data_IF_930086629835
#
_entry.id   IF_930086629835
#
_cell.length_a   1.000
_cell.length_b   1.000
_cell.length_c   1.000
_cell.angle_alpha   90.00
_cell.angle_beta   90.00
_cell.angle_gamma   90.00
#
_symmetry.space_group_name_H-M   'P 1'
#
loop_
_entity.id
_entity.type
_entity.pdbx_description
1 polymer ?
#
# COMPACT_ATOMS: atom_id res chain seq x y z
N UNK A 1 8.74 -19.04 13.38
CA UNK A 1 7.29 -19.30 13.28
C UNK A 1 7.03 -20.02 14.61
N UNK A 2 7.23 -20.77 15.33
CA UNK A 2 7.05 -21.15 16.75
C UNK A 2 6.98 -20.49 17.78
N UNK A 3 7.93 -19.54 17.80
CA UNK A 3 8.16 -18.49 18.74
C UNK A 3 6.56 -17.69 18.44
N UNK A 4 5.98 -17.19 17.37
CA UNK A 4 5.52 -16.53 17.20
C UNK A 4 3.54 -17.16 17.17
N UNK A 5 3.89 -18.09 17.22
CA UNK A 5 2.46 -19.35 17.34
C UNK A 5 2.24 -18.52 18.58
N UNK A 6 3.37 -19.21 19.68
CA UNK A 6 3.76 -19.60 20.92
C UNK A 6 3.01 -18.04 21.63
N UNK A 7 3.12 -17.00 21.06
CA UNK A 7 2.56 -15.44 21.62
C UNK A 7 1.23 -15.45 21.02
N UNK A 8 0.57 -16.01 20.50
CA UNK A 8 -0.81 -16.01 19.29
C UNK A 8 -0.99 -14.93 18.26
N UNK A 9 0.40 -14.59 17.35
CA UNK A 9 0.57 -14.10 16.07
C UNK A 9 0.30 -15.16 15.14
N UNK A 10 -0.22 -14.21 14.17
CA UNK A 10 -0.84 -15.22 12.94
C UNK A 10 0.68 -15.28 12.06
N UNK A 11 0.82 -16.63 11.63
CA UNK A 11 2.28 -17.41 10.86
C UNK A 11 1.89 -17.75 9.76
N UNK A 12 2.38 -17.21 8.65
CA UNK A 12 2.56 -17.46 7.59
C UNK A 12 4.22 -17.94 6.86
N UNK A 13 4.03 -19.18 6.09
CA UNK A 13 5.59 -19.67 5.90
C UNK A 13 5.15 -19.51 3.82
N UNK A 14 6.74 -18.71 3.88
CA UNK A 14 6.59 -18.91 2.52
C UNK A 14 7.94 -19.78 1.81
N UNK A 15 7.46 -20.83 0.72
CA UNK A 15 8.69 -21.79 0.71
C UNK A 15 8.88 -21.94 -0.91
N UNK A 16 9.75 -22.16 -1.60
CA UNK A 16 9.66 -23.03 -3.03
C UNK A 16 10.05 -24.21 -3.07
N UNK A 17 10.14 -24.67 -1.67
CA UNK A 17 10.64 -26.00 -1.65
C UNK A 17 8.95 -27.15 -1.37
N UNK A 18 8.57 -27.98 -2.54
CA UNK A 18 7.16 -28.14 -2.41
C UNK A 18 6.88 -28.95 -1.39
N UNK A 19 8.51 -29.54 -0.68
CA UNK A 19 8.19 -30.61 0.63
C UNK A 19 7.11 -30.04 1.99
N UNK A 20 6.52 -30.47 2.56
CA UNK A 20 5.81 -29.82 4.07
C UNK A 20 6.56 -29.98 4.70
N UNK A 21 6.77 -28.77 5.36
CA UNK A 21 7.45 -28.70 6.77
C UNK A 21 7.38 -29.49 7.47
N UNK A 22 7.79 -29.59 8.77
CA UNK A 22 7.72 -30.60 10.05
C UNK A 22 7.50 -29.43 11.09
N UNK A 23 6.40 -28.42 10.91
CA UNK A 23 5.67 -27.14 11.75
C UNK A 23 4.38 -27.26 10.51
N UNK A 24 3.02 -26.67 11.70
CA UNK A 24 2.43 -26.25 11.27
C UNK A 24 2.07 -24.95 11.27
N UNK A 25 2.04 -23.54 10.28
CA UNK A 25 1.81 -22.66 9.80
C UNK A 25 0.29 -22.31 9.79
N UNK A 26 0.02 -21.25 10.21
CA UNK A 26 -1.75 -20.85 10.06
C UNK A 26 -1.61 -20.79 8.10
N UNK A 27 -0.89 -20.55 8.02
CA UNK A 27 -0.99 -20.30 6.37
C UNK A 27 0.59 -20.89 5.77
N UNK A 28 0.35 -21.82 4.96
CA UNK A 28 1.20 -22.30 4.01
C UNK A 28 1.50 -21.48 2.23
N UNK A 29 2.37 -20.93 2.10
CA UNK A 29 2.60 -20.42 0.55
C UNK A 29 3.77 -21.43 -0.34
N UNK A 30 2.69 -22.23 -0.99
CA UNK A 30 4.34 -22.74 -1.66
C UNK A 30 4.60 -22.44 -3.29
N UNK A 31 5.87 -21.91 -3.80
CA UNK A 31 6.15 -21.35 -4.69
C UNK A 31 6.77 -22.53 -5.27
N UNK A 32 6.26 -23.73 -5.94
CA UNK A 32 6.79 -24.31 -6.89
C UNK A 32 7.61 -23.81 -7.88
N UNK A 33 9.00 -23.16 -7.49
CA UNK A 33 10.00 -22.78 -9.28
C UNK A 33 10.47 -23.93 -9.76
N UNK A 34 10.03 -25.50 -9.64
CA UNK A 34 11.62 -26.93 -9.86
C UNK A 34 12.70 -26.01 -9.76
N UNK A 35 13.72 -26.69 -10.43
CA UNK A 35 15.26 -26.77 -10.28
C UNK A 35 15.80 -25.56 -10.47
N UNK A 36 16.39 -24.83 -10.06
CA UNK A 36 17.20 -23.79 -10.85
C UNK A 36 18.28 -23.87 -12.41
N UNK A 37 18.29 -22.98 -12.85
CA UNK A 37 19.13 -22.99 -14.09
C UNK A 37 20.51 -23.31 -13.54
N UNK A 38 21.27 -22.75 -12.22
CA UNK A 38 22.07 -23.07 -11.63
C UNK A 38 21.61 -23.89 -10.39
N UNK A 39 22.62 -24.58 -10.29
CA UNK A 39 21.88 -25.87 -9.16
C UNK A 39 22.06 -24.83 -7.78
N UNK A 40 21.13 -24.85 -7.13
CA UNK A 40 21.34 -24.26 -5.99
C UNK A 40 20.98 -22.53 -5.67
N UNK A 41 21.38 -21.91 -6.94
CA UNK A 41 21.03 -20.90 -6.87
C UNK A 41 19.69 -20.05 -6.67
N UNK A 42 19.05 -20.20 -5.72
CA UNK A 42 17.71 -19.75 -5.33
C UNK A 42 17.64 -18.39 -5.13
N UNK A 43 18.52 -17.43 -5.69
CA UNK A 43 18.73 -16.10 -5.78
C UNK A 43 17.67 -15.98 -7.08
N UNK A 44 17.74 -16.84 -7.74
CA UNK A 44 17.08 -17.15 -9.13
C UNK A 44 15.40 -17.19 -9.19
N UNK A 45 14.81 -18.26 -9.84
CA UNK A 45 13.71 -17.97 -9.53
C UNK A 45 12.57 -18.22 -8.41
N UNK A 46 13.69 -18.89 -7.35
CA UNK A 46 12.85 -18.76 -6.01
C UNK A 46 12.95 -17.31 -5.13
N UNK A 47 14.16 -16.53 -5.77
CA UNK A 47 13.64 -14.71 -5.34
C UNK A 47 13.10 -14.38 -6.31
N UNK A 48 13.04 -14.39 -7.20
CA UNK A 48 11.76 -13.78 -8.09
C UNK A 48 10.95 -14.13 -7.77
N UNK A 49 9.97 -15.60 -7.51
CA UNK A 49 8.94 -15.92 -7.09
C UNK A 49 8.27 -14.90 -5.54
N UNK A 50 9.78 -15.55 -4.52
CA UNK A 50 9.55 -14.71 -3.58
C UNK A 50 8.91 -13.30 -3.51
N UNK A 51 9.99 -12.56 -4.35
CA UNK A 51 9.68 -11.38 -4.65
C UNK A 51 8.26 -10.74 -4.98
N UNK A 52 7.90 -11.34 -5.88
CA UNK A 52 6.13 -11.25 -6.34
C UNK A 52 5.19 -11.42 -4.86
N UNK A 53 5.46 -12.78 -4.82
CA UNK A 53 4.35 -13.06 -3.01
C UNK A 53 4.48 -12.25 -2.41
N UNK A 54 5.36 -11.38 -1.82
CA UNK A 54 5.34 -10.29 -1.12
C UNK A 54 5.12 -9.21 -1.19
N UNK A 55 5.14 -8.88 -2.76
CA UNK A 55 4.85 -7.52 -3.43
C UNK A 55 3.29 -7.89 -3.39
N UNK A 56 2.49 -8.52 -3.58
CA UNK A 56 1.71 -9.15 -3.65
C UNK A 56 0.63 -9.19 -2.09
N UNK A 57 1.34 -9.47 -1.47
CA UNK A 57 1.03 -9.53 -0.08
C UNK A 57 0.84 -7.96 0.66
N UNK A 58 1.89 -7.47 0.58
CA UNK A 58 2.08 -5.98 0.90
C UNK A 58 1.17 -5.32 -0.04
N UNK A 59 1.09 -5.09 -1.36
CA UNK A 59 -0.10 -4.69 -2.01
C UNK A 59 -1.41 -4.93 -1.80
N UNK A 60 -1.64 -5.73 -1.61
CA UNK A 60 -3.40 -6.46 -1.20
C UNK A 60 -3.85 -5.96 0.15
N UNK A 61 -2.77 -6.06 1.17
CA UNK A 61 -3.01 -5.44 2.52
C UNK A 61 -2.78 -3.99 2.26
N UNK A 62 -2.11 -3.23 1.73
CA UNK A 62 -2.45 -1.62 1.80
C UNK A 62 -3.66 -1.33 0.55
N UNK A 63 -4.12 -1.99 -0.03
CA UNK A 63 -5.25 -1.89 -0.55
C UNK A 63 -6.37 -1.59 0.38
N UNK A 64 -6.59 -2.87 1.21
CA UNK A 64 -7.47 -3.29 2.07
C UNK A 64 -7.38 -1.91 3.19
N UNK A 65 -6.21 -1.51 3.58
CA UNK A 65 -6.06 -0.42 4.37
C UNK A 65 -6.28 0.96 3.88
N UNK A 66 -7.00 1.19 2.82
CA UNK A 66 -7.21 2.40 2.37
C UNK A 66 -5.88 3.25 1.79
N UNK A 67 -5.00 2.81 1.40
CA UNK A 67 -3.71 3.60 1.09
C UNK A 67 -3.63 3.80 -0.44
N UNK A 68 -4.60 3.23 -1.31
CA UNK A 68 -4.86 3.12 -2.50
C UNK A 68 -6.86 3.82 -2.89
N UNK A 69 -6.55 4.91 -4.24
CA UNK A 69 -7.84 5.04 -4.65
C UNK A 69 -7.81 4.63 -5.73
N UNK A 70 -8.76 3.61 -6.31
CA UNK A 70 -8.65 3.28 -7.62
C UNK A 70 -7.68 1.86 -7.79
N UNK A 71 -6.89 2.73 -8.65
CA UNK A 71 -5.02 2.41 -9.20
C UNK A 71 -4.51 3.01 -8.56
N UNK A 72 -4.25 4.07 -7.96
CA UNK A 72 -3.50 5.54 -7.25
C UNK A 72 -2.79 5.33 -5.81
N UNK A 73 -2.12 5.11 -5.53
CA UNK A 73 -1.27 5.27 -3.91
C UNK A 73 -1.79 6.37 -3.80
N UNK A 74 -2.64 6.79 -2.49
CA UNK A 74 -2.91 8.27 -2.31
C UNK A 74 -2.48 8.56 -0.76
N UNK A 75 -1.90 7.55 0.02
CA UNK A 75 -1.15 7.50 0.92
C UNK A 75 0.87 7.71 1.12
N UNK A 76 1.24 8.21 -0.21
CA UNK A 76 2.39 8.73 0.02
C UNK A 76 3.10 9.72 0.68
N UNK A 77 4.08 9.95 0.96
CA UNK A 77 4.63 10.71 1.94
C UNK A 77 6.10 11.57 0.72
N UNK A 78 5.42 12.70 0.09
CA UNK A 78 6.60 13.45 -0.79
C UNK A 78 7.38 14.30 0.13
N UNK A 79 8.44 13.63 0.14
CA UNK A 79 9.85 14.03 0.84
C UNK A 79 10.97 14.18 -0.62
N UNK A 80 10.43 14.37 -1.88
CA UNK A 80 11.52 14.80 -2.88
C UNK A 80 10.40 15.71 -3.55
N UNK A 81 11.33 15.96 -4.56
CA UNK A 81 10.97 17.14 -5.78
C UNK A 81 10.07 16.54 -6.93
N UNK A 82 10.49 14.88 -7.17
CA UNK A 82 9.61 13.94 -7.74
C UNK A 82 8.07 13.70 -7.19
N UNK A 83 8.83 13.54 -5.76
CA UNK A 83 7.12 13.18 -4.84
C UNK A 83 6.25 14.18 -4.63
N UNK A 84 6.94 15.32 -4.84
CA UNK A 84 5.99 16.34 -4.53
C UNK A 84 5.10 17.07 -5.98
N UNK A 85 5.71 16.44 -7.42
CA UNK A 85 5.17 16.61 -8.42
C UNK A 85 4.00 15.55 -8.88
N UNK A 86 4.68 14.46 -7.95
CA UNK A 86 3.51 13.21 -8.02
C UNK A 86 2.26 13.30 -7.02
N UNK A 87 2.22 13.87 -6.53
CA UNK A 87 1.29 14.24 -5.25
C UNK A 87 0.18 15.46 -5.52
N UNK A 88 1.26 16.64 -6.47
CA UNK A 88 -0.25 17.40 -7.32
C UNK A 88 -0.39 16.97 -8.39
N UNK A 89 0.23 16.08 -9.27
CA UNK A 89 -0.71 15.49 -10.16
C UNK A 89 -1.65 14.68 -9.66
N UNK A 90 -1.75 13.99 -8.37
CA UNK A 90 -2.84 12.80 -7.77
C UNK A 90 -3.62 13.68 -7.39
N UNK A 91 -3.55 15.14 -6.71
CA UNK A 91 -4.61 15.79 -6.29
C UNK A 91 -5.64 16.48 -7.61
N UNK A 92 -4.66 17.14 -8.39
CA UNK A 92 -4.66 17.63 -9.68
C UNK A 92 -6.45 16.58 -10.29
N UNK A 93 -5.79 15.14 -10.79
CA UNK A 93 -6.45 14.45 -11.20
C UNK A 93 -7.73 14.05 -10.17
N UNK A 94 -7.57 13.83 -9.08
CA UNK A 94 -8.70 13.23 -8.45
C UNK A 94 -9.38 14.67 -7.86
N UNK A 95 -8.95 15.64 -7.78
CA UNK A 95 -9.58 16.87 -7.42
C UNK A 95 -10.28 17.47 -7.80
N UNK A 96 -10.47 17.29 -9.44
CA UNK A 96 -10.62 17.93 -10.50
C UNK A 96 -10.21 19.45 -10.59
N UNK A 97 -8.95 19.75 -10.26
CA UNK A 97 -8.79 20.86 -9.98
C UNK A 97 -7.04 21.36 -10.76
N UNK A 98 -6.64 22.57 -11.45
CA UNK A 98 -5.14 22.81 -11.72
C UNK A 98 -4.69 22.12 -10.71
N UNK A 99 -2.88 22.28 -11.45
CA UNK A 99 -2.00 21.71 -10.52
C UNK A 99 -1.44 22.84 -9.97
N UNK A 100 -1.37 24.17 -9.75
CA UNK A 100 -1.30 25.32 -9.03
C UNK A 100 -1.98 25.19 -7.71
N UNK A 101 -3.54 24.85 -7.94
CA UNK A 101 -4.70 25.18 -6.91
C UNK A 101 -4.20 23.94 -5.82
N UNK A 102 -4.06 22.33 -7.02
CA UNK A 102 -3.16 21.50 -5.98
C UNK A 102 -2.33 21.27 -5.33
N UNK A 103 -1.38 22.27 -5.70
CA UNK A 103 -0.11 22.54 -4.32
C UNK A 103 -0.17 23.63 -3.41
N UNK A 104 -1.59 24.35 -4.08
CA UNK A 104 -1.81 25.31 -2.93
C UNK A 104 -2.48 24.52 -2.14
N UNK A 105 -3.67 23.20 -1.90
CA UNK A 105 -4.01 22.90 -1.25
C UNK A 105 -3.29 21.45 -0.56
N UNK A 106 -2.17 20.57 -1.12
CA UNK A 106 -1.34 19.90 -0.69
C UNK A 106 -0.35 21.23 0.61
N UNK A 107 -0.02 22.30 0.40
CA UNK A 107 0.32 22.75 1.40
C UNK A 107 -0.05 23.13 2.27
N UNK A 108 -1.38 23.49 2.57
CA UNK A 108 -2.28 23.64 2.94
C UNK A 108 -3.13 22.41 4.30
N UNK A 109 -2.95 21.22 3.41
CA UNK A 109 -2.94 19.74 3.89
C UNK A 109 -1.77 19.25 4.73
N UNK A 110 -0.85 20.16 4.43
CA UNK A 110 0.83 19.13 5.19
C UNK A 110 0.90 18.25 4.15
N UNK A 111 1.19 18.17 3.15
CA UNK A 111 1.46 17.82 1.97
C UNK A 111 0.65 15.74 2.08
N UNK A 112 -0.66 15.58 2.86
CA UNK A 112 -1.16 14.44 2.87
C UNK A 112 -2.31 14.71 1.41
N UNK A 113 -2.18 14.02 0.48
CA UNK A 113 -2.48 14.00 -0.37
C UNK A 113 -4.18 13.72 -0.13
N UNK A 114 -4.66 12.72 0.76
CA UNK A 114 -5.98 12.07 0.71
C UNK A 114 -6.88 13.52 1.04
N UNK A 115 -6.28 14.56 2.44
CA UNK A 115 -6.73 15.60 2.84
C UNK A 115 -7.04 16.59 1.52
N UNK A 116 -5.88 16.53 0.68
CA UNK A 116 -6.11 17.52 0.17
C UNK A 116 -6.82 17.28 -1.08
N UNK A 117 -7.31 16.03 -1.41
CA UNK A 117 -8.17 15.44 -2.23
C UNK A 117 -9.62 15.56 -1.84
N UNK A 118 -9.92 16.00 -0.68
CA UNK A 118 -11.22 16.24 0.25
C UNK A 118 -11.47 17.68 0.61
N UNK A 119 -10.41 18.02 0.80
CA UNK A 119 -10.36 19.60 0.25
C UNK A 119 -10.93 20.43 -0.83
N UNK A 120 -10.19 19.55 -2.20
CA UNK A 120 -10.98 20.11 -3.49
C UNK A 120 -11.67 20.15 -3.67
N UNK A 121 -12.50 18.63 -3.23
CA UNK A 121 -13.76 17.74 -3.68
C UNK A 121 -15.09 18.21 -3.21
N UNK A 122 -14.98 18.60 -1.48
CA UNK A 122 -16.00 18.99 -0.74
C UNK A 122 -15.86 20.15 0.07
N UNK A 123 -14.99 21.47 -0.63
CA UNK A 123 -14.92 22.47 -0.21
C UNK A 123 -14.44 23.42 0.78
N UNK A 124 -13.47 21.89 1.72
CA UNK A 124 -13.47 21.97 3.02
C UNK A 124 -12.29 22.24 3.30
N UNK A 125 -12.08 22.98 4.87
CA UNK A 125 -10.47 23.54 5.83
C UNK A 125 -9.83 21.78 5.71
N UNK A 126 -8.88 21.99 5.93
CA UNK A 126 -7.97 20.46 6.03
C UNK A 126 -8.39 19.86 7.83
N UNK A 127 -8.73 20.69 8.32
CA UNK A 127 -9.18 20.03 9.94
C UNK A 127 -10.59 19.30 9.52
N UNK A 128 -11.48 20.08 9.08
CA UNK A 128 -12.44 19.04 8.38
C UNK A 128 -12.25 18.07 7.28
N UNK A 129 -11.49 17.90 6.54
CA UNK A 129 -11.30 16.87 5.53
C UNK A 129 -10.75 15.84 6.68
N UNK A 130 -9.65 16.21 7.30
CA UNK A 130 -9.12 14.98 8.34
C UNK A 130 -9.86 14.21 8.76
N UNK A 131 -11.13 14.99 9.50
CA UNK A 131 -11.85 14.73 10.16
C UNK A 131 -13.11 13.77 9.40
N UNK A 132 -13.61 14.22 8.30
CA UNK A 132 -14.30 13.48 7.39
C UNK A 132 -13.45 11.84 7.49
N UNK A 133 -12.09 12.29 6.79
CA UNK A 133 -11.35 10.89 6.49
C UNK A 133 -11.19 9.86 8.28
N UNK A 134 -11.18 10.45 8.81
CA UNK A 134 -11.04 9.63 10.54
C UNK A 134 -12.81 9.08 10.26
N UNK A 135 -13.75 9.85 9.86
CA UNK A 135 -15.17 9.11 10.19
C UNK A 135 -15.13 8.16 9.03
N UNK A 136 -14.32 7.96 8.11
CA UNK A 136 -14.77 6.89 6.89
C UNK A 136 -13.32 5.81 7.37
N UNK A 137 -12.92 5.69 8.06
CA UNK A 137 -11.68 4.79 8.77
C UNK A 137 -10.57 4.87 7.67
N UNK A 138 -10.34 6.17 7.21
CA UNK A 138 -9.68 6.90 6.37
C UNK A 138 -9.42 6.26 4.45
N UNK A 139 -10.56 6.01 4.77
CA UNK A 139 -10.71 5.96 3.09
C UNK A 139 -10.80 6.87 2.05
N UNK A 140 -10.42 7.09 1.07
CA UNK A 140 -10.61 8.06 0.55
C UNK A 140 -11.91 8.14 -0.22
N UNK A 141 -12.38 6.72 -0.68
CA UNK A 141 -13.61 6.63 -1.59
C UNK A 141 -15.27 7.52 -0.44
N UNK A 142 -15.01 6.23 0.94
CA UNK A 142 -16.52 6.79 1.53
C UNK A 142 -16.13 8.05 1.99
N UNK A 143 -15.12 9.25 1.93
CA UNK A 143 -15.21 10.87 1.76
C UNK A 143 -15.97 11.26 0.63
N UNK A 144 -15.66 11.00 -0.79
CA UNK A 144 -16.30 11.40 -2.08
C UNK A 144 -17.37 10.77 -2.25
N UNK A 145 -17.75 9.32 -2.06
CA UNK A 145 -18.62 9.35 -2.48
C UNK A 145 -19.67 9.01 -0.78
#
# INVERSE_FOLDING_TARGET
>A
LRAASRRGCFTVFVTCNPKPPDFSPDALVVLDTGPEALAGSTRLKAGSATKMALNSITTAAMVKCGKVYGNRMVDLKPWSAKLKARAARLVSELGGVDEDRAEALLRRAGWEVKTAVVMARRELDARKARALLARKGGMLRGALE
#
